data_IF_318591834838
#
_entry.id   IF_318591834838
#
_cell.length_a   1.000
_cell.length_b   1.000
_cell.length_c   1.000
_cell.angle_alpha   90.00
_cell.angle_beta   90.00
_cell.angle_gamma   90.00
#
_symmetry.space_group_name_H-M   'P 1'
#
loop_
_entity.id
_entity.type
_entity.pdbx_description
1 polymer ?
#
# COMPACT_ATOMS: atom_id res chain seq x y z
N UNK A 1 17.45 12.96 22.30
CA UNK A 1 17.71 12.53 20.68
C UNK A 1 16.13 12.91 20.37
N UNK A 2 15.86 14.39 19.52
CA UNK A 2 14.97 14.51 18.68
C UNK A 2 14.95 13.66 17.27
N UNK A 3 14.52 13.10 17.03
CA UNK A 3 13.93 12.78 15.54
C UNK A 3 13.09 13.12 15.29
N UNK A 4 13.19 14.98 14.71
CA UNK A 4 11.99 15.62 14.30
C UNK A 4 11.29 14.93 12.86
N UNK A 5 10.27 14.43 12.92
CA UNK A 5 9.61 13.58 12.21
C UNK A 5 8.73 15.07 10.94
N UNK A 6 9.03 16.14 10.58
CA UNK A 6 8.85 16.88 9.69
C UNK A 6 8.27 16.30 8.24
N UNK A 7 7.45 15.64 8.50
CA UNK A 7 6.24 15.60 6.85
C UNK A 7 6.14 16.89 6.88
N UNK A 8 6.15 18.12 6.33
CA UNK A 8 5.33 19.30 6.01
C UNK A 8 5.39 19.20 4.45
N UNK A 9 4.66 18.66 3.61
CA UNK A 9 3.74 18.45 2.40
C UNK A 9 2.85 20.32 2.21
N UNK A 10 3.58 21.22 2.40
CA UNK A 10 2.97 22.48 2.48
C UNK A 10 1.32 22.33 0.58
N UNK A 11 1.80 21.21 -0.33
CA UNK A 11 1.25 21.29 -1.24
C UNK A 11 0.54 19.83 -1.25
N UNK A 12 -0.55 19.62 -1.80
CA UNK A 12 -1.55 18.13 -1.84
C UNK A 12 -0.55 17.75 -2.94
N UNK A 13 -0.61 16.27 -2.98
CA UNK A 13 -0.27 15.14 -3.95
C UNK A 13 -0.70 15.73 -5.43
N UNK A 14 -0.60 15.79 -6.27
CA UNK A 14 -0.85 15.68 -7.86
C UNK A 14 -1.65 15.07 -8.09
N UNK A 15 -2.73 15.28 -8.75
CA UNK A 15 -4.22 14.79 -8.91
C UNK A 15 -3.59 13.62 -10.21
N UNK A 16 -3.93 12.31 -10.10
CA UNK A 16 -4.08 11.43 -11.54
C UNK A 16 -5.04 11.65 -12.34
N UNK A 17 -4.54 12.48 -13.62
CA UNK A 17 -5.98 12.90 -14.66
C UNK A 17 -5.79 11.90 -16.07
N UNK A 18 -4.61 11.24 -15.90
CA UNK A 18 -4.13 10.31 -16.87
C UNK A 18 -4.26 8.83 -16.29
N UNK A 19 -4.54 7.56 -17.07
CA UNK A 19 -3.77 6.60 -16.62
C UNK A 19 -2.40 5.94 -16.38
N UNK A 20 -1.84 6.00 -15.24
CA UNK A 20 -0.33 5.85 -15.01
C UNK A 20 -0.20 4.00 -15.34
N UNK A 21 0.83 3.46 -16.17
CA UNK A 21 1.36 2.21 -16.06
C UNK A 21 2.05 2.20 -15.00
N UNK A 22 1.96 1.29 -14.48
CA UNK A 22 2.86 0.64 -13.79
C UNK A 22 4.00 -0.92 -13.65
N UNK A 23 5.24 -0.79 -13.49
CA UNK A 23 5.38 -2.09 -13.60
C UNK A 23 5.75 -2.75 -12.76
N UNK A 24 5.20 -4.03 -12.58
CA UNK A 24 5.22 -4.39 -11.25
C UNK A 24 6.36 -5.37 -10.89
N UNK A 25 7.31 -5.45 -10.46
CA UNK A 25 8.66 -6.10 -9.86
C UNK A 25 8.03 -7.05 -8.78
N UNK A 26 9.28 -7.58 -8.87
CA UNK A 26 8.61 -9.16 -8.27
C UNK A 26 8.41 -9.14 -6.37
N UNK A 27 8.81 -7.54 -6.10
CA UNK A 27 8.53 -7.18 -4.25
C UNK A 27 6.58 -6.78 -4.51
N UNK A 28 6.08 -6.64 -5.45
CA UNK A 28 4.99 -5.30 -5.79
C UNK A 28 4.24 -7.12 -6.34
N UNK A 29 4.81 -7.43 -6.85
CA UNK A 29 3.89 -8.93 -7.21
C UNK A 29 3.59 -10.02 -6.18
N UNK A 30 4.72 -9.81 -5.43
CA UNK A 30 4.37 -10.69 -3.86
C UNK A 30 3.24 -10.20 -2.77
N UNK A 31 3.55 -8.72 -2.83
CA UNK A 31 2.42 -7.85 -1.84
C UNK A 31 0.87 -7.94 -2.79
N UNK A 32 0.70 -8.18 -3.94
CA UNK A 32 -0.09 -8.16 -4.72
C UNK A 32 -0.81 -9.50 -4.53
N UNK A 33 0.04 -11.09 -4.61
CA UNK A 33 -0.22 -11.82 -4.47
C UNK A 33 -0.92 -12.28 -2.73
N UNK A 34 0.07 -11.94 -2.03
CA UNK A 34 -0.30 -11.72 -0.57
C UNK A 34 -1.95 -11.07 -0.29
N UNK A 35 -1.99 -9.56 -0.56
CA UNK A 35 -3.55 -9.22 -0.52
C UNK A 35 -4.48 -10.42 -1.32
N UNK A 36 -4.54 -10.81 -2.35
CA UNK A 36 -5.52 -11.67 -2.78
C UNK A 36 -5.48 -12.89 -2.56
N UNK A 37 -4.54 -13.38 -1.76
CA UNK A 37 -4.76 -14.54 -1.04
C UNK A 37 -5.48 -14.22 0.41
N UNK A 38 -5.31 -13.33 1.31
CA UNK A 38 -5.78 -12.79 2.25
C UNK A 38 -7.15 -12.92 2.33
N UNK A 39 -7.38 -11.64 0.82
CA UNK A 39 -8.80 -11.54 0.47
C UNK A 39 -9.70 -12.68 0.32
N UNK A 40 -9.32 -13.88 -0.42
CA UNK A 40 -9.77 -15.09 -1.12
C UNK A 40 -10.20 -15.61 0.41
N UNK A 41 -8.91 -15.84 1.39
CA UNK A 41 -9.34 -16.58 2.98
C UNK A 41 -10.36 -16.43 3.87
N UNK A 42 -10.26 -14.98 3.91
CA UNK A 42 -11.56 -14.23 4.75
C UNK A 42 -12.85 -13.73 4.37
N UNK A 43 -12.74 -14.00 2.61
CA UNK A 43 -14.45 -14.11 1.88
C UNK A 43 -14.57 -15.36 1.78
N UNK A 44 -13.82 -16.66 2.17
CA UNK A 44 -14.31 -18.26 2.09
C UNK A 44 -14.23 -18.86 3.54
N UNK A 45 -14.02 -17.47 4.49
CA UNK A 45 -14.37 -18.37 6.36
C UNK A 45 -15.49 -18.79 6.15
N UNK A 46 -16.10 -19.89 7.06
CA UNK A 46 -17.04 -20.06 7.63
C UNK A 46 -16.78 -20.26 8.56
N UNK A 47 -16.05 -20.00 9.32
CA UNK A 47 -15.93 -20.12 10.87
C UNK A 47 -16.31 -18.07 11.55
N UNK A 48 -15.85 -18.67 13.34
CA UNK A 48 -17.26 -17.42 14.09
C UNK A 48 -16.57 -16.06 13.41
N UNK A 49 -17.48 -15.16 14.16
CA UNK A 49 -17.17 -13.32 14.17
C UNK A 49 -15.57 -13.19 14.43
N UNK A 50 -14.95 -14.34 15.22
CA UNK A 50 -13.41 -13.71 15.72
C UNK A 50 -12.59 -13.84 14.84
N UNK A 51 -12.79 -15.31 14.17
CA UNK A 51 -11.91 -15.71 13.11
C UNK A 51 -12.15 -15.31 11.97
N UNK A 52 -13.27 -14.57 11.50
CA UNK A 52 -13.26 -13.78 10.31
C UNK A 52 -12.88 -12.15 10.73
N UNK A 53 -13.05 -11.77 11.96
CA UNK A 53 -12.04 -10.41 11.96
C UNK A 53 -10.43 -10.37 11.99
N UNK A 54 -9.81 -11.31 12.82
CA UNK A 54 -8.52 -11.71 12.05
C UNK A 54 -8.20 -11.85 10.97
N UNK A 55 -9.05 -12.60 9.70
CA UNK A 55 -8.61 -12.58 8.81
C UNK A 55 -8.85 -11.28 8.22
N UNK A 56 -10.01 -10.76 8.73
CA UNK A 56 -10.18 -9.41 8.21
C UNK A 56 -8.87 -8.20 8.36
N UNK A 57 -8.30 -7.97 9.50
CA UNK A 57 -7.12 -7.63 9.89
C UNK A 57 -5.90 -7.72 8.90
N UNK A 58 -5.98 -9.08 8.49
CA UNK A 58 -4.93 -9.10 7.73
C UNK A 58 -5.26 -9.26 6.16
N UNK A 59 -6.58 -8.66 5.89
CA UNK A 59 -6.29 -8.20 4.69
C UNK A 59 -6.60 -6.53 4.50
N UNK A 60 -6.32 -6.23 5.53
CA UNK A 60 -6.08 -4.84 5.56
C UNK A 60 -4.59 -4.72 5.58
N UNK A 61 -4.32 -5.38 6.65
CA UNK A 61 -2.21 -4.93 6.29
C UNK A 61 -2.29 -5.17 4.98
N UNK A 62 -1.93 -6.68 4.52
CA UNK A 62 -1.90 -6.70 3.13
C UNK A 62 -2.25 -5.96 1.90
N UNK A 63 -3.62 -5.15 2.17
CA UNK A 63 -4.04 -4.20 1.32
C UNK A 63 -3.20 -2.67 1.37
N UNK A 64 -2.55 -2.60 2.69
CA UNK A 64 -1.80 -1.45 3.10
C UNK A 64 -0.37 -1.17 1.93
N UNK A 65 0.30 -2.42 2.85
CA UNK A 65 1.13 -2.59 1.78
C UNK A 65 1.34 -2.37 0.69
N UNK A 66 0.72 -3.17 -0.04
CA UNK A 66 0.04 -2.77 -1.46
C UNK A 66 0.32 -1.64 -1.97
N UNK A 67 -0.77 -1.02 -1.29
CA UNK A 67 -1.34 0.29 -1.25
C UNK A 67 0.07 1.34 -1.34
N UNK A 68 0.89 1.19 -1.09
CA UNK A 68 2.06 2.02 -0.45
C UNK A 68 2.98 1.47 -1.84
N UNK A 69 2.96 0.27 -2.22
CA UNK A 69 4.08 0.00 -3.30
C UNK A 69 3.67 0.90 -4.64
N UNK A 70 1.93 0.71 -4.47
CA UNK A 70 0.89 1.58 -5.88
C UNK A 70 1.43 3.20 -5.69
N UNK A 71 1.54 3.40 -4.63
CA UNK A 71 1.78 4.90 -4.22
C UNK A 71 2.78 5.76 -4.42
N UNK A 72 4.18 4.64 -3.79
CA UNK A 72 5.41 5.20 -4.53
C UNK A 72 5.80 4.69 -6.21
N UNK A 73 5.27 4.05 -6.57
CA UNK A 73 5.02 3.74 -8.48
C UNK A 73 4.52 5.26 -9.18
N UNK A 74 3.56 5.59 -8.18
CA UNK A 74 2.79 6.63 -8.94
C UNK A 74 3.59 7.73 -8.69
N UNK A 75 4.19 8.29 -7.43
CA UNK A 75 5.05 9.32 -7.17
C UNK A 75 6.01 9.09 -8.18
N UNK A 76 6.62 8.27 -8.03
CA UNK A 76 8.16 8.33 -9.12
C UNK A 76 7.73 8.42 -10.30
N UNK A 77 6.70 7.96 -11.01
CA UNK A 77 5.85 7.83 -12.23
C UNK A 77 5.82 9.49 -12.77
N UNK A 78 5.21 10.41 -11.67
CA UNK A 78 4.87 11.54 -11.70
C UNK A 78 6.22 12.54 -11.27
N UNK A 79 6.98 12.06 -11.44
CA UNK A 79 8.82 12.49 -10.91
C UNK A 79 8.33 13.35 -9.19
N UNK A 80 7.72 13.43 -8.32
CA UNK A 80 7.41 13.19 -7.26
C UNK A 80 8.79 12.78 -6.42
N UNK A 81 8.89 14.30 -5.68
CA UNK A 81 10.32 13.33 -4.44
C UNK A 81 10.39 12.24 -3.70
N UNK A 82 10.90 11.32 -3.60
CA UNK A 82 10.48 9.79 -2.65
C UNK A 82 10.99 10.85 -1.25
N UNK A 83 9.79 10.19 -0.33
CA UNK A 83 9.53 11.04 0.60
C UNK A 83 10.63 10.28 1.65
N UNK A 84 11.10 9.27 1.54
CA UNK A 84 12.15 8.66 2.09
C UNK A 84 13.22 8.63 1.95
N UNK A 85 13.78 10.02 1.05
CA UNK A 85 15.22 10.32 0.68
C UNK A 85 15.93 11.55 1.59
N UNK A 86 15.05 11.62 2.93
CA UNK A 86 15.29 12.97 2.72
C UNK A 86 15.98 12.34 5.03
N UNK A 87 16.45 11.76 4.98
CA UNK A 87 17.78 11.42 5.99
C UNK A 87 18.71 12.82 5.63
#
# INVERSE_FOLDING_TARGET
MTTRSKYIRTEPPALLTEPQTVTLDGRKLDALNAYRQARHVWLSCEGDAEEKLRLHVLVIDAGAELAGFIGLSVQSALGEPDDWLHD
#
